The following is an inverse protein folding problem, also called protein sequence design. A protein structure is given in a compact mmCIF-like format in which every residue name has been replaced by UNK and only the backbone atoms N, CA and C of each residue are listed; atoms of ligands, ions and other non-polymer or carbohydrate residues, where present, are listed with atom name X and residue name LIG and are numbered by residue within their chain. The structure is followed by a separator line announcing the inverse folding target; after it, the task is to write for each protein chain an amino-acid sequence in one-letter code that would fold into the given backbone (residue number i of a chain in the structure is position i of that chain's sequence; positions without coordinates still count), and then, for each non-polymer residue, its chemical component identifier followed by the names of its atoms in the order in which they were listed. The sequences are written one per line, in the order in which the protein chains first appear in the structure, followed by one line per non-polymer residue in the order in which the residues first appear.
data_IF_551412621567
#
_entry.id   IF_551412621567
#
_cell.length_a   1.000
_cell.length_b   1.000
_cell.length_c   1.000
_cell.angle_alpha   90.00
_cell.angle_beta   90.00
_cell.angle_gamma   90.00
#
_symmetry.space_group_name_H-M   'P 1'
#
loop_
_entity.id
_entity.type
_entity.pdbx_description
1 polymer ?
#
# COMPACT_ATOMS: atom_id res chain seq x y z
N UNK A 1 -3.35 4.73 27.34
CA UNK A 1 -2.31 3.98 26.57
C UNK A 1 -2.51 4.57 25.46
N UNK A 2 -2.19 5.39 24.94
CA UNK A 2 -1.78 6.20 23.61
C UNK A 2 -0.62 6.25 23.33
N UNK A 3 -0.26 5.45 21.62
CA UNK A 3 0.47 5.40 21.08
C UNK A 3 0.39 5.68 19.35
N UNK A 4 -1.11 6.29 19.04
CA UNK A 4 -0.78 6.55 17.55
C UNK A 4 -0.08 7.45 17.58
N UNK A 5 1.08 7.13 17.42
CA UNK A 5 2.33 7.76 16.86
C UNK A 5 2.32 7.70 14.98
N UNK A 6 1.63 8.38 14.55
CA UNK A 6 1.36 8.22 13.33
C UNK A 6 2.82 8.82 12.44
N UNK A 7 3.42 7.60 12.45
CA UNK A 7 4.61 7.25 11.66
C UNK A 7 4.07 7.64 10.03
N UNK A 8 4.51 8.94 9.29
CA UNK A 8 4.52 9.27 8.01
C UNK A 8 3.80 8.08 7.01
N UNK A 9 2.59 7.20 7.12
CA UNK A 9 2.79 5.63 6.55
C UNK A 9 2.76 5.97 4.55
N UNK A 10 3.98 5.26 4.15
CA UNK A 10 4.50 5.25 3.34
C UNK A 10 3.50 5.04 2.27
N UNK A 11 3.63 5.65 0.83
CA UNK A 11 2.19 5.13 0.18
C UNK A 11 3.04 4.38 -0.80
N UNK A 12 2.31 3.30 -1.41
CA UNK A 12 2.03 2.37 -2.03
C UNK A 12 1.53 2.41 -3.44
N UNK A 13 1.56 2.87 -4.60
CA UNK A 13 0.79 3.20 -6.23
C UNK A 13 0.95 1.80 -6.52
N UNK A 14 -0.32 1.23 -6.79
CA UNK A 14 -0.45 0.45 -7.68
C UNK A 14 -0.03 0.78 -9.16
N UNK A 15 0.04 -0.35 -9.92
CA UNK A 15 0.25 -0.51 -11.44
C UNK A 15 -1.32 -0.37 -12.04
N UNK A 16 -1.11 0.23 -13.21
CA UNK A 16 -2.44 0.59 -14.02
C UNK A 16 -3.54 -1.25 -13.88
N UNK A 17 -4.33 -1.03 -14.28
CA UNK A 17 -5.42 -2.34 -13.85
C UNK A 17 -4.80 -3.42 -12.93
N UNK A 18 -4.08 -3.50 -11.82
CA UNK A 18 -4.02 -4.47 -10.92
C UNK A 18 -4.25 -3.88 -9.91
N UNK A 19 -5.66 -2.92 -9.32
CA UNK A 19 -6.95 -2.83 -8.51
C UNK A 19 -7.49 -3.43 -8.09
N UNK A 20 -8.07 -4.35 -9.42
CA UNK A 20 -9.15 -4.83 -9.49
C UNK A 20 -9.34 -6.04 -8.55
N UNK A 21 -8.05 -6.88 -7.70
CA UNK A 21 -8.27 -7.55 -6.81
C UNK A 21 -9.51 -7.01 -5.17
N UNK A 22 -8.69 -6.09 -5.63
CA UNK A 22 -9.56 -5.54 -3.95
C UNK A 22 -10.98 -5.45 -4.01
N UNK A 23 -11.64 -4.70 -5.32
CA UNK A 23 -13.22 -5.00 -5.36
C UNK A 23 -13.63 -6.35 -5.74
N UNK A 24 -12.84 -7.36 -5.95
CA UNK A 24 -13.03 -9.04 -5.27
C UNK A 24 -12.85 -8.95 -3.97
N UNK A 25 -12.51 -8.31 -2.85
CA UNK A 25 -12.34 -8.43 -1.41
C UNK A 25 -10.73 -9.59 -1.28
N UNK A 26 -9.92 -9.73 -2.33
CA UNK A 26 -8.78 -10.22 -2.04
C UNK A 26 -7.67 -9.01 -1.76
N UNK A 27 -7.30 -9.27 -0.40
CA UNK A 27 -6.64 -7.94 0.36
C UNK A 27 -4.85 -8.00 0.03
N UNK A 28 -4.31 -9.31 -0.49
CA UNK A 28 -3.01 -8.79 -0.97
C UNK A 28 -2.51 -8.46 -1.94
N UNK A 29 -1.70 -7.71 -2.42
CA UNK A 29 -1.06 -6.46 -3.38
C UNK A 29 0.42 -7.73 -3.46
N UNK A 30 0.82 -8.49 -4.84
CA UNK A 30 2.22 -9.10 -5.58
C UNK A 30 3.10 -7.59 -5.86
N UNK A 31 4.17 -8.21 -5.48
CA UNK A 31 5.23 -6.85 -5.83
C UNK A 31 5.40 -6.35 -6.89
N UNK A 32 5.03 -7.54 -8.48
CA UNK A 32 4.78 -7.28 -9.46
C UNK A 32 4.07 -6.29 -9.64
N UNK A 33 2.46 -5.79 -9.02
CA UNK A 33 1.87 -4.91 -8.97
C UNK A 33 2.18 -3.51 -8.91
N UNK A 34 3.35 -3.47 -8.04
CA UNK A 34 3.35 -2.32 -6.96
C UNK A 34 4.55 -1.25 -8.24
N UNK A 35 3.81 -0.07 -8.74
CA UNK A 35 4.14 0.84 -9.37
C UNK A 35 5.32 1.77 -9.09
N UNK A 36 5.56 1.86 -7.73
CA UNK A 36 6.45 3.54 -7.30
C UNK A 36 5.64 3.00 -5.45
N UNK A 37 6.65 3.00 -4.52
CA UNK A 37 6.69 3.53 -3.29
C UNK A 37 7.73 4.78 -3.21
N UNK A 38 6.59 5.87 -1.97
CA UNK A 38 7.40 7.07 -1.33
C UNK A 38 7.29 6.56 -0.16
N UNK A 39 8.42 6.68 0.34
CA UNK A 39 8.82 6.12 2.02
C UNK A 39 10.24 5.20 1.66
N UNK A 40 10.43 4.44 2.88
CA UNK A 40 10.94 3.30 2.88
C UNK A 40 10.27 2.69 4.54
N UNK A 41 9.46 1.87 3.78
CA UNK A 41 8.55 1.15 4.71
C UNK A 41 9.47 -0.33 5.00
N UNK A 42 9.67 -0.06 6.42
CA UNK A 42 10.05 -1.80 7.01
C UNK A 42 8.70 -3.00 7.24
N UNK A 43 9.59 -4.23 7.24
CA UNK A 43 8.62 -4.99 7.43
C UNK A 43 7.46 -5.11 8.42
N UNK A 44 6.45 -4.90 8.24
CA UNK A 44 5.54 -4.90 9.63
C UNK A 44 4.67 -3.48 9.34
N UNK A 45 5.51 -2.65 8.59
CA UNK A 45 4.94 -0.89 8.70
C UNK A 45 3.29 -1.28 8.22
N UNK A 46 2.74 -0.16 8.55
CA UNK A 46 1.29 0.33 7.86
C UNK A 46 2.20 1.11 6.81
N UNK A 47 0.99 0.77 5.73
CA UNK A 47 0.96 1.65 4.33
C UNK A 47 -0.27 1.94 3.71
N UNK A 48 -0.36 3.35 3.52
CA UNK A 48 -1.34 3.57 2.57
C UNK A 48 -1.31 3.09 1.16
N UNK A 49 -2.58 2.15 0.63
CA UNK A 49 -2.23 1.80 -0.62
C UNK A 49 -3.26 2.76 -1.77
N UNK A 50 -2.36 3.45 -2.87
CA UNK A 50 -3.50 3.90 -3.92
C UNK A 50 -3.49 2.86 -5.14
N UNK A 51 -4.73 3.31 -5.71
CA UNK A 51 -4.81 2.61 -7.66
C UNK A 51 -4.22 3.32 -7.92
N UNK A 52 -3.57 2.91 -9.38
CA UNK A 52 -3.76 4.21 -10.23
C UNK A 52 -4.87 5.17 -10.75
N UNK A 53 -4.27 6.84 -11.17
CA UNK A 53 -5.20 7.46 -11.50
C UNK A 53 -6.14 7.40 -12.52
#
# INVERSE_FOLDING_TARGET
MNSDESVPAAVVTLKPRHALPFFKRHPWVFAGAIRSIKGDPQPGDEVVLHSHE
#
